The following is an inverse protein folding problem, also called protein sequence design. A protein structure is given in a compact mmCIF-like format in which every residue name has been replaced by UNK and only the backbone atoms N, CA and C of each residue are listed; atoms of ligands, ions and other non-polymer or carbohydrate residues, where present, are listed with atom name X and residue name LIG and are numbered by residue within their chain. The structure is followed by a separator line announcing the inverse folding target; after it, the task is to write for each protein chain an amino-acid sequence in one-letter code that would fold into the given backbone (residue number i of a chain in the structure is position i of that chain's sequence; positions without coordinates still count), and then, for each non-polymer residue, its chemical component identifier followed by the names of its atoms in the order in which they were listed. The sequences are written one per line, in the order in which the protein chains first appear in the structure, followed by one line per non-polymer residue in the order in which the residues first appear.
data_IF_988220726718
#
_entry.id   IF_988220726718
#
_cell.length_a   1.000
_cell.length_b   1.000
_cell.length_c   1.000
_cell.angle_alpha   90.00
_cell.angle_beta   90.00
_cell.angle_gamma   90.00
#
_symmetry.space_group_name_H-M   'P 1'
#
loop_
_entity.id
_entity.type
_entity.pdbx_description
1 polymer ?
#
# COMPACT_ATOMS: atom_id res chain seq x y z
N UNK A 1 1.02 0.01 -4.01
CA UNK A 1 1.33 0.05 -2.42
C UNK A 1 0.69 0.68 -1.58
N UNK A 2 0.69 2.17 -1.96
CA UNK A 2 0.32 2.90 -1.50
C UNK A 2 -1.57 3.22 -1.08
N UNK A 3 -2.06 2.58 -2.12
CA UNK A 3 -3.41 2.69 -2.56
C UNK A 3 -3.80 1.60 -2.02
N UNK A 4 -3.52 0.03 -1.44
CA UNK A 4 -3.83 -0.93 -1.22
C UNK A 4 -3.27 -0.81 0.87
N UNK A 5 -2.40 -0.07 1.07
CA UNK A 5 -3.01 0.33 2.56
C UNK A 5 -3.80 1.08 2.95
N UNK A 6 -3.67 2.38 1.97
CA UNK A 6 -4.92 3.54 2.16
C UNK A 6 -6.02 2.96 2.27
N UNK A 7 -6.73 1.83 1.48
CA UNK A 7 -7.74 0.75 1.37
C UNK A 7 -8.19 -0.66 2.45
N UNK A 8 -7.03 -0.33 3.71
CA UNK A 8 -7.06 -1.40 4.13
C UNK A 8 -6.94 -2.96 3.33
N UNK A 9 -6.60 -2.86 2.11
CA UNK A 9 -6.27 -3.96 0.85
C UNK A 9 -4.60 -4.80 2.40
N UNK A 10 -4.80 -5.04 2.92
CA UNK A 10 -3.53 -5.77 3.59
C UNK A 10 -3.89 -7.47 4.15
N UNK A 11 -3.13 -8.23 3.75
CA UNK A 11 -3.29 -9.43 3.72
C UNK A 11 -3.32 -10.02 5.48
N UNK A 12 -4.13 -11.12 5.98
CA UNK A 12 -4.12 -11.52 7.14
C UNK A 12 -2.63 -11.66 7.71
N UNK A 13 -2.24 -12.34 6.98
CA UNK A 13 -0.64 -12.72 7.16
C UNK A 13 0.14 -11.81 7.68
N UNK A 14 -0.10 -10.47 7.34
CA UNK A 14 0.85 -9.30 7.84
C UNK A 14 0.34 -9.06 9.70
N UNK A 15 -1.03 -8.60 8.93
CA UNK A 15 -1.53 -8.32 10.89
C UNK A 15 -1.54 -8.83 11.81
N UNK A 16 -1.24 -10.23 11.35
CA UNK A 16 -1.08 -11.25 12.61
C UNK A 16 0.37 -10.95 13.40
N UNK A 17 1.36 -10.16 12.28
CA UNK A 17 2.59 -9.65 12.87
C UNK A 17 2.42 -9.28 14.02
N UNK A 18 1.35 -7.80 14.21
CA UNK A 18 1.15 -6.85 14.99
C UNK A 18 1.82 -5.94 14.68
N UNK A 19 2.79 -5.48 13.61
CA UNK A 19 3.60 -4.50 13.31
C UNK A 19 3.24 -3.10 13.52
N UNK A 20 4.05 -2.02 13.83
CA UNK A 20 3.16 -1.01 13.27
C UNK A 20 3.22 -0.55 12.19
N UNK A 21 2.53 0.24 11.85
CA UNK A 21 2.06 0.76 10.31
C UNK A 21 2.81 0.52 9.47
N UNK A 22 3.93 1.69 9.79
CA UNK A 22 5.40 1.38 8.89
C UNK A 22 6.08 -0.16 8.56
N UNK A 23 6.13 -0.36 9.79
CA UNK A 23 6.57 -1.85 9.89
C UNK A 23 6.31 -3.11 8.85
N UNK A 24 4.45 -2.89 9.24
CA UNK A 24 3.66 -3.46 8.29
C UNK A 24 3.35 -3.40 6.81
N UNK A 25 3.69 -1.90 5.97
CA UNK A 25 3.54 -1.27 4.98
C UNK A 25 5.15 -1.79 4.19
N UNK A 26 6.08 -1.91 5.22
CA UNK A 26 7.42 -2.45 4.78
C UNK A 26 7.37 -3.97 5.06
N UNK A 27 6.90 -4.65 5.72
CA UNK A 27 6.79 -6.54 5.67
C UNK A 27 6.03 -6.75 4.43
N UNK A 28 4.93 -5.82 3.99
CA UNK A 28 4.21 -6.41 2.76
C UNK A 28 5.48 -5.83 1.15
N UNK A 29 6.32 -5.31 1.34
CA UNK A 29 7.58 -4.65 -0.01
C UNK A 29 8.05 -5.85 0.20
N UNK A 30 8.87 -5.94 1.72
CA UNK A 30 10.22 -6.83 1.24
C UNK A 30 10.09 -7.95 2.13
N UNK A 31 8.99 -8.39 2.93
CA UNK A 31 8.97 -9.52 3.52
C UNK A 31 9.17 -9.41 5.27
N UNK A 32 9.12 -9.91 6.22
CA UNK A 32 9.70 -9.47 7.57
C UNK A 32 9.83 -11.00 7.91
N UNK A 33 11.33 -10.86 8.92
CA UNK A 33 11.81 -11.78 9.39
C UNK A 33 12.46 -11.65 10.65
N UNK A 34 11.50 -12.05 12.15
CA UNK A 34 12.17 -11.63 13.09
C UNK A 34 11.27 -12.15 14.45
N UNK A 35 11.30 -11.52 15.36
CA UNK A 35 10.98 -12.11 16.10
C UNK A 35 8.62 -12.18 16.48
N UNK A 36 8.33 -11.52 15.70
CA UNK A 36 6.99 -11.37 15.66
C UNK A 36 7.06 -12.24 14.80
N UNK A 37 7.66 -13.30 13.60
CA UNK A 37 7.05 -14.21 12.69
C UNK A 37 8.19 -14.02 11.32
N UNK A 38 7.64 -14.98 10.28
CA UNK A 38 8.67 -14.78 9.18
C UNK A 38 7.34 -14.58 7.69
N UNK A 39 7.67 -14.07 7.34
CA UNK A 39 6.44 -13.83 5.95
C UNK A 39 7.28 -13.15 5.29
N UNK A 40 6.85 -13.56 3.76
CA UNK A 40 7.37 -13.31 2.30
C UNK A 40 7.21 -12.01 1.82
N UNK A 41 7.67 -11.17 1.04
CA UNK A 41 7.17 -9.84 0.43
C UNK A 41 5.84 -10.17 -0.69
N UNK A 42 5.04 -9.13 -0.54
CA UNK A 42 3.94 -9.40 -2.05
C UNK A 42 4.94 -9.79 -3.16
N UNK A 43 4.35 -10.39 -4.32
CA UNK A 43 4.93 -10.34 -5.60
C UNK A 43 4.81 -8.47 -6.19
N UNK A 44 6.47 -9.00 -7.24
CA UNK A 44 6.57 -7.28 -7.77
C UNK A 44 6.52 -7.78 -8.81
N UNK A 45 5.58 -6.51 -10.01
CA UNK A 45 5.50 -6.92 -11.41
C UNK A 45 6.27 -6.07 -11.90
N UNK A 46 6.60 -5.16 -13.48
CA UNK A 46 7.32 -4.27 -14.50
C UNK A 46 5.23 -3.55 -13.94
N UNK A 47 5.17 -2.02 -14.02
CA UNK A 47 4.70 -1.04 -14.35
C UNK A 47 4.39 -1.25 -15.77
N UNK A 48 3.35 -2.01 -16.17
CA UNK A 48 3.35 -2.10 -18.03
C UNK A 48 4.47 -2.22 -18.66
N UNK A 49 5.28 -1.43 -19.38
CA UNK A 49 6.05 -1.55 -20.27
C UNK A 49 7.31 -0.56 -19.84
N UNK A 50 7.14 -0.55 -18.80
CA UNK A 50 8.31 0.30 -18.05
C UNK A 50 9.06 -0.25 -17.25
N UNK A 51 10.24 -0.45 -17.21
CA UNK A 51 11.33 -0.62 -16.21
C UNK A 51 10.63 -0.51 -14.74
N UNK A 52 10.17 0.99 -14.26
CA UNK A 52 9.08 0.49 -13.46
C UNK A 52 8.43 -0.49 -12.30
N UNK A 53 8.86 -0.87 -11.36
CA UNK A 53 8.33 -2.36 -10.57
C UNK A 53 7.26 -1.74 -9.45
N UNK A 54 5.95 -2.45 -9.42
CA UNK A 54 5.03 -2.38 -9.14
C UNK A 54 4.49 -2.93 -7.45
N UNK A 55 4.47 -3.23 -6.06
CA UNK A 55 3.77 -4.46 -5.45
C UNK A 55 3.03 -4.30 -5.84
N UNK A 56 2.12 -5.89 -6.19
CA UNK A 56 1.28 -6.56 -6.58
C UNK A 56 0.10 -6.55 -5.15
N UNK A 57 -0.69 -5.66 -5.12
CA UNK A 57 -1.54 -6.16 -3.81
C UNK A 57 -2.47 -7.47 -3.97
N UNK A 58 -2.55 -8.01 -3.44
CA UNK A 58 -3.48 -9.42 -2.59
C UNK A 58 -4.81 -9.07 -1.73
N UNK A 59 -6.39 -9.21 -2.33
CA UNK A 59 -7.37 -9.40 -1.99
C UNK A 59 -8.17 -10.51 -1.50
N UNK A 60 -7.73 -10.94 -0.22
CA UNK A 60 -8.79 -11.98 0.41
C UNK A 60 -10.00 -11.91 0.44
N UNK A 61 -10.98 -12.74 0.26
CA UNK A 61 -12.21 -12.81 0.06
C UNK A 61 -12.98 -12.05 1.42
N UNK A 62 -12.10 -11.86 2.40
CA UNK A 62 -12.35 -11.27 4.05
C UNK A 62 -11.77 -10.25 3.77
N UNK A 63 -11.30 -9.41 3.00
CA UNK A 63 -10.81 -8.09 2.80
C UNK A 63 -12.09 -6.69 2.77
N UNK A 64 -11.71 -6.15 3.68
CA UNK A 64 -13.26 -5.28 4.04
C UNK A 64 -12.11 -3.86 3.26
N UNK A 65 -12.82 -3.45 1.85
CA UNK A 65 -12.08 -2.34 1.75
C UNK A 65 -12.62 -1.10 2.64
N UNK A 66 -12.08 -0.65 2.84
CA UNK A 66 -12.46 0.73 3.61
C UNK A 66 -11.27 1.81 4.03
N UNK A 67 -11.20 3.49 3.52
CA UNK A 67 -10.54 4.55 3.91
C UNK A 67 -9.71 4.30 5.54
N UNK A 68 -8.68 3.89 5.70
CA UNK A 68 -7.94 3.88 6.87
C UNK A 68 -6.94 4.78 6.79
N UNK A 69 -6.03 5.36 5.80
CA UNK A 69 -5.17 6.22 6.02
C UNK A 69 -5.70 7.60 5.42
N UNK A 70 -4.90 8.88 5.35
CA UNK A 70 -4.87 9.69 5.11
C UNK A 70 -3.97 10.96 3.98
N UNK A 71 -3.07 9.56 4.05
CA UNK A 71 -1.24 10.43 3.24
C UNK A 71 -1.84 11.37 1.90
N UNK A 72 -2.61 10.87 1.16
CA UNK A 72 -3.00 11.92 -0.24
C UNK A 72 -3.86 13.08 0.77
N UNK A 73 -4.30 13.44 1.70
CA UNK A 73 -4.61 14.28 1.89
C UNK A 73 -3.73 15.20 2.97
N UNK A 74 -3.23 13.98 4.01
CA UNK A 74 -1.67 15.08 4.60
C UNK A 74 -0.96 15.80 3.79
N UNK A 75 -0.53 14.23 2.48
CA UNK A 75 0.65 15.34 1.66
C UNK A 75 0.22 16.51 1.00
N UNK A 76 -0.87 16.65 0.37
CA UNK A 76 -1.45 18.23 -0.23
C UNK A 76 -1.25 19.06 0.87
N UNK A 77 -2.06 18.92 2.12
CA UNK A 77 -2.34 20.07 2.75
C UNK A 77 -0.79 19.90 3.16
N UNK A 78 0.67 19.15 3.66
CA UNK A 78 1.86 19.71 3.58
C UNK A 78 2.65 21.00 2.65
N UNK A 79 2.12 20.49 1.11
CA UNK A 79 2.07 21.14 -0.36
C UNK A 79 1.75 22.38 0.14
N UNK A 80 0.40 22.94 0.21
CA UNK A 80 -0.35 23.61 0.26
C UNK A 80 0.63 24.84 1.38
N UNK A 81 0.52 24.42 2.54
CA UNK A 81 1.24 24.89 3.47
C UNK A 81 2.88 25.96 3.27
N UNK A 82 3.28 25.11 1.97
CA UNK A 82 4.74 25.35 1.61
C UNK A 82 3.69 26.30 0.57
N UNK A 83 3.16 26.73 0.16
CA UNK A 83 1.84 27.67 -0.26
C UNK A 83 2.09 27.16 -2.06
N UNK A 84 2.25 26.03 -1.93
CA UNK A 84 2.41 25.14 -3.57
C UNK A 84 1.22 24.22 -3.75
N UNK A 85 -0.07 24.92 -4.99
CA UNK A 85 -1.02 24.39 -4.82
C UNK A 85 -1.11 22.95 -6.23
N UNK A 86 -1.14 21.67 -5.28
CA UNK A 86 -0.69 20.60 -6.33
C UNK A 86 -2.33 19.75 -6.28
N UNK A 87 -1.98 18.87 -7.64
CA UNK A 87 -2.98 17.90 -7.57
C UNK A 87 -2.76 16.61 -7.00
N UNK A 88 -3.65 16.20 -6.10
CA UNK A 88 -3.38 14.89 -5.83
C UNK A 88 -3.81 13.50 -7.39
N UNK A 89 -2.82 13.00 -7.04
CA UNK A 89 -2.55 11.80 -7.97
C UNK A 89 -2.63 10.09 -7.07
N UNK A 90 -4.03 9.50 -7.46
CA UNK A 90 -4.26 8.14 -6.82
C UNK A 90 -4.48 7.09 -8.47
N UNK A 91 -4.12 6.06 -8.37
CA UNK A 91 -4.60 4.96 -9.60
C UNK A 91 -5.90 4.77 -9.30
N UNK A 92 -6.48 4.54 -10.46
CA UNK A 92 -7.97 4.54 -10.85
C UNK A 92 -8.38 3.38 -10.14
N UNK A 93 -9.68 3.23 -9.54
CA UNK A 93 -10.09 2.22 -9.00
C UNK A 93 -10.05 0.91 -10.46
N UNK A 94 -10.71 0.73 -10.91
CA UNK A 94 -10.57 -0.30 -12.09
C UNK A 94 -8.86 -0.93 -12.70
N UNK A 95 -7.92 0.21 -12.67
CA UNK A 95 -6.95 -0.32 -12.44
C UNK A 95 -6.16 -1.04 -11.60
N UNK A 96 -6.75 -0.53 -10.24
CA UNK A 96 -6.23 -1.05 -9.22
C UNK A 96 -6.42 -2.47 -9.24
N UNK A 97 -7.54 -2.67 -9.30
CA UNK A 97 -8.44 -3.86 -8.93
C UNK A 97 -7.84 -5.08 -10.12
N UNK A 98 -7.41 -4.35 -11.37
CA UNK A 98 -6.76 -5.25 -12.47
C UNK A 98 -5.31 -5.91 -12.04
N UNK A 99 -4.36 -4.29 -11.26
CA UNK A 99 -3.18 -5.11 -10.94
C UNK A 99 -3.01 -5.96 -9.82
N UNK A 100 -4.27 -5.91 -9.08
CA UNK A 100 -4.18 -7.25 -8.01
C UNK A 100 -3.71 -8.88 -9.13
#
# INVERSE_FOLDING_TARGET
MDTAVLLNIVPNRYRQLKLDALDEYFAMARGYQGDKGDVKALPMKKWFNTNYHYIVPEIDDDTEVLLVGSKPFDEYVEAKNCGIETKSAIIGAFTFLKAC
#
